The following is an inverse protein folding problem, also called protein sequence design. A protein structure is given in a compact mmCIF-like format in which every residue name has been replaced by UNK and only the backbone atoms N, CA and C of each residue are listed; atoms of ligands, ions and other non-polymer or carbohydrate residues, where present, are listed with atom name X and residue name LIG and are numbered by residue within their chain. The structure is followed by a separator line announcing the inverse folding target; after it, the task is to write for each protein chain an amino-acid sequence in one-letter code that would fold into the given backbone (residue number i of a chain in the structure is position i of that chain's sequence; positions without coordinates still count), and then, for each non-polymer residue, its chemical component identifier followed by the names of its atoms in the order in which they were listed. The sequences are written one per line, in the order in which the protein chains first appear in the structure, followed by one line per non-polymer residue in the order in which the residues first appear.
data_IF_397336861335
#
_entry.id   IF_397336861335
#
_cell.length_a   1.000
_cell.length_b   1.000
_cell.length_c   1.000
_cell.angle_alpha   90.00
_cell.angle_beta   90.00
_cell.angle_gamma   90.00
#
_symmetry.space_group_name_H-M   'P 1'
#
loop_
_entity.id
_entity.type
_entity.pdbx_description
1 polymer ?
#
# COMPACT_ATOMS: atom_id res chain seq x y z
N UNK A 1 -2.29 -33.11 8.45
CA UNK A 1 -1.80 -31.50 8.09
C UNK A 1 -0.10 -31.67 7.10
N UNK A 2 0.28 -31.16 6.18
CA UNK A 2 1.19 -31.38 4.90
C UNK A 2 2.61 -31.49 5.77
N UNK A 3 2.90 -30.51 6.36
CA UNK A 3 4.30 -30.52 6.79
C UNK A 3 4.81 -31.84 8.03
N UNK A 4 4.29 -32.05 8.51
CA UNK A 4 3.57 -33.92 9.05
C UNK A 4 4.97 -34.78 8.04
N UNK A 5 4.45 -34.81 6.92
CA UNK A 5 5.09 -35.82 5.84
C UNK A 5 6.28 -35.83 5.23
N UNK A 6 6.88 -34.19 5.52
CA UNK A 6 7.91 -34.39 4.97
C UNK A 6 9.08 -35.29 6.04
N UNK A 7 10.17 -35.53 5.29
CA UNK A 7 11.69 -35.57 5.80
C UNK A 7 12.15 -34.80 7.01
N UNK A 8 12.79 -35.75 7.84
CA UNK A 8 13.50 -34.79 9.05
C UNK A 8 15.06 -34.49 8.29
N UNK A 9 15.90 -33.25 8.91
CA UNK A 9 17.33 -32.94 8.82
C UNK A 9 17.55 -32.64 9.99
N UNK A 10 18.97 -33.26 10.11
CA UNK A 10 19.78 -32.67 11.50
C UNK A 10 20.77 -31.61 11.66
N UNK A 11 20.27 -30.63 11.79
CA UNK A 11 21.14 -28.94 12.15
C UNK A 11 21.68 -29.15 13.45
N UNK A 12 22.81 -28.71 13.41
CA UNK A 12 23.50 -27.77 14.26
C UNK A 12 23.01 -26.42 14.79
N UNK A 13 22.25 -26.53 15.84
CA UNK A 13 22.18 -25.94 16.79
C UNK A 13 22.86 -25.49 18.29
N UNK A 14 23.59 -24.25 18.48
CA UNK A 14 24.29 -24.27 19.58
C UNK A 14 24.71 -25.64 19.85
N UNK A 15 25.80 -26.41 19.54
CA UNK A 15 26.09 -27.73 20.04
C UNK A 15 25.12 -28.65 19.63
N UNK A 16 24.27 -28.49 19.60
CA UNK A 16 23.20 -29.65 19.78
C UNK A 16 22.78 -29.99 18.60
N UNK A 17 22.84 -31.66 18.13
CA UNK A 17 22.21 -32.02 17.14
C UNK A 17 20.42 -31.82 17.35
N UNK A 18 20.12 -31.22 16.31
CA UNK A 18 18.47 -31.26 16.85
C UNK A 18 18.07 -31.66 14.95
N UNK A 19 17.09 -32.79 15.22
CA UNK A 19 16.24 -33.27 13.90
C UNK A 19 15.14 -32.14 14.03
N UNK A 20 15.13 -31.55 12.54
CA UNK A 20 14.11 -30.31 11.83
C UNK A 20 13.34 -31.21 11.12
N UNK A 21 12.20 -30.55 10.94
CA UNK A 21 11.43 -30.86 9.60
C UNK A 21 11.96 -30.39 8.26
N UNK A 22 12.02 -30.65 7.56
CA UNK A 22 12.82 -30.39 6.01
C UNK A 22 11.69 -29.59 5.05
N UNK A 23 11.74 -27.98 6.00
CA UNK A 23 10.88 -27.07 5.03
C UNK A 23 11.49 -26.55 3.74
N UNK A 24 12.96 -26.72 3.59
CA UNK A 24 13.88 -26.12 2.17
C UNK A 24 13.41 -26.66 1.07
N UNK A 25 12.70 -27.98 1.02
CA UNK A 25 12.15 -28.31 0.06
C UNK A 25 10.93 -27.80 -0.63
N UNK A 26 11.13 -27.18 -1.95
CA UNK A 26 10.50 -26.50 -2.34
C UNK A 26 9.79 -27.82 -3.42
N UNK A 27 8.43 -27.66 -3.37
CA UNK A 27 7.22 -28.19 -4.33
C UNK A 27 7.28 -27.36 -5.52
N UNK A 28 7.59 -27.49 -6.41
CA UNK A 28 6.81 -27.16 -7.90
C UNK A 28 6.05 -28.09 -8.85
N UNK A 29 4.68 -27.63 -8.87
CA UNK A 29 4.24 -28.16 -10.15
C UNK A 29 4.19 -27.36 -11.46
N UNK A 30 4.79 -28.27 -12.27
CA UNK A 30 4.62 -27.30 -13.98
C UNK A 30 3.01 -27.12 -14.48
N UNK A 31 3.02 -25.64 -14.71
CA UNK A 31 2.06 -25.24 -15.54
C UNK A 31 1.26 -25.89 -16.36
N UNK A 32 1.46 -27.07 -17.40
CA UNK A 32 0.98 -27.72 -18.29
C UNK A 32 0.18 -28.72 -17.02
N UNK A 33 0.46 -28.83 -16.21
CA UNK A 33 -0.43 -29.81 -15.59
C UNK A 33 -2.09 -29.19 -14.71
N UNK A 34 -1.57 -27.86 -14.60
CA UNK A 34 -2.82 -27.26 -13.98
C UNK A 34 -3.36 -26.28 -14.72
N UNK A 35 -3.18 -26.06 -16.21
CA UNK A 35 -3.50 -25.27 -16.96
C UNK A 35 -5.03 -25.65 -17.34
N UNK A 36 -5.18 -27.21 -17.34
CA UNK A 36 -6.57 -27.41 -17.63
C UNK A 36 -8.06 -26.64 -17.06
N UNK A 37 -8.14 -25.76 -17.39
CA UNK A 37 -9.02 -24.21 -17.43
C UNK A 37 -10.47 -24.74 -16.82
N UNK A 38 -10.85 -26.61 -16.73
CA UNK A 38 -11.92 -26.95 -16.54
C UNK A 38 -11.82 -27.54 -14.69
N UNK A 39 -10.80 -27.02 -14.00
CA UNK A 39 -10.43 -27.94 -12.91
C UNK A 39 -10.86 -27.18 -11.36
N UNK A 40 -10.90 -25.64 -11.83
CA UNK A 40 -11.43 -24.89 -11.17
C UNK A 40 -12.36 -24.92 -10.50
N UNK A 41 -12.99 -24.52 -9.14
CA UNK A 41 -13.70 -23.39 -8.93
C UNK A 41 -13.85 -22.21 -8.28
N UNK A 42 -14.14 -21.15 -8.75
CA UNK A 42 -13.76 -19.99 -8.16
C UNK A 42 -15.22 -19.99 -7.07
N UNK A 43 -14.00 -19.34 -5.74
CA UNK A 43 -14.94 -19.31 -4.16
C UNK A 43 -14.17 -17.58 -4.04
N UNK A 44 -16.12 -16.82 -3.88
CA UNK A 44 -15.92 -15.77 -3.15
C UNK A 44 -15.49 -15.57 -1.59
N UNK A 45 -14.44 -15.71 -1.11
CA UNK A 45 -14.31 -15.45 0.58
C UNK A 45 -15.39 -14.68 1.24
N UNK A 46 -16.15 -15.12 2.18
CA UNK A 46 -16.91 -14.34 3.04
C UNK A 46 -16.22 -13.80 4.28
N UNK A 47 -16.37 -12.82 4.63
CA UNK A 47 -16.07 -12.54 5.94
C UNK A 47 -15.95 -13.32 7.39
N UNK A 48 -14.84 -13.12 8.31
CA UNK A 48 -14.57 -14.18 8.89
C UNK A 48 -14.43 -15.68 8.25
N UNK A 49 -14.61 -16.52 6.85
CA UNK A 49 -13.68 -17.22 6.73
C UNK A 49 -12.03 -17.36 6.99
N UNK A 50 -11.76 -18.94 7.28
CA UNK A 50 -10.40 -18.24 7.09
C UNK A 50 -9.90 -20.09 5.88
N UNK A 51 -8.79 -20.08 5.64
CA UNK A 51 -8.38 -21.07 4.51
C UNK A 51 -8.82 -22.59 5.09
N UNK A 52 -8.76 -22.78 6.47
CA UNK A 52 -9.10 -23.84 6.84
C UNK A 52 -10.68 -24.01 7.12
N UNK A 53 -11.79 -23.23 7.28
CA UNK A 53 -12.86 -23.19 7.36
C UNK A 53 -13.41 -23.56 5.61
N UNK A 54 -12.94 -22.87 5.10
CA UNK A 54 -12.78 -23.26 3.52
C UNK A 54 -12.59 -24.19 3.04
N UNK A 55 -11.27 -25.03 3.66
CA UNK A 55 -11.27 -26.36 3.13
C UNK A 55 -12.05 -27.66 3.64
N UNK A 56 -12.18 -26.83 4.87
CA UNK A 56 -13.73 -28.02 5.52
C UNK A 56 -14.49 -28.43 4.63
N UNK A 57 -15.35 -26.81 4.18
CA UNK A 57 -16.44 -26.93 3.66
C UNK A 57 -16.62 -27.63 2.66
N UNK A 58 -15.34 -27.30 1.68
CA UNK A 58 -15.40 -27.57 0.38
C UNK A 58 -14.71 -29.28 -0.06
N UNK A 59 -13.70 -29.66 1.19
CA UNK A 59 -13.22 -31.06 0.92
C UNK A 59 -13.14 -31.93 1.88
N UNK A 60 -14.14 -31.52 3.20
CA UNK A 60 -14.51 -31.77 3.83
C UNK A 60 -13.59 -32.61 5.35
N UNK A 61 -11.92 -31.51 4.80
CA UNK A 61 -10.97 -31.73 5.70
C UNK A 61 -10.70 -30.60 6.04
N UNK A 62 -10.30 -29.56 7.29
CA UNK A 62 -9.42 -28.70 7.44
C UNK A 62 -8.22 -28.31 7.06
N UNK A 63 -7.76 -29.81 7.22
CA UNK A 63 -5.96 -29.97 7.03
C UNK A 63 -5.35 -29.55 5.45
N UNK A 64 -6.32 -29.20 4.74
CA UNK A 64 -6.18 -28.97 3.23
C UNK A 64 -6.27 -27.63 2.77
N UNK A 65 -5.96 -26.68 3.91
CA UNK A 65 -5.67 -25.28 3.78
C UNK A 65 -4.69 -25.35 2.89
N UNK A 66 -3.65 -26.10 2.67
CA UNK A 66 -2.03 -25.84 1.96
C UNK A 66 -2.55 -26.08 0.49
N UNK A 67 -3.68 -26.78 0.23
CA UNK A 67 -4.02 -26.86 -1.15
C UNK A 67 -4.36 -25.99 -1.72
N UNK A 68 -5.33 -24.85 -0.94
CA UNK A 68 -5.76 -23.71 -1.62
C UNK A 68 -4.55 -23.00 -1.49
N UNK A 69 -3.41 -22.70 -0.58
CA UNK A 69 -2.56 -21.52 -0.96
C UNK A 69 -1.80 -22.33 -1.64
N UNK A 70 -1.54 -23.54 -2.19
CA UNK A 70 -0.39 -24.10 -3.35
C UNK A 70 -1.10 -23.23 -4.63
N UNK A 71 -2.64 -23.52 -5.03
CA UNK A 71 -3.05 -23.18 -5.97
C UNK A 71 -3.25 -21.70 -6.14
N UNK A 72 -3.30 -20.74 -5.63
CA UNK A 72 -3.35 -19.42 -5.25
C UNK A 72 -2.34 -18.96 -5.27
N UNK A 73 -1.00 -19.46 -5.40
CA UNK A 73 0.00 -19.14 -5.01
C UNK A 73 -0.13 -18.26 -3.71
N UNK A 74 -0.26 -18.58 -2.87
CA UNK A 74 -0.32 -17.41 -1.91
C UNK A 74 0.70 -17.85 -0.89
N UNK A 75 1.85 -16.69 -0.70
CA UNK A 75 3.31 -17.15 0.26
C UNK A 75 3.41 -16.50 1.22
N UNK A 76 1.97 -16.02 1.72
CA UNK A 76 1.98 -15.62 2.89
C UNK A 76 0.21 -15.90 3.79
N UNK A 77 -0.13 -16.68 4.47
CA UNK A 77 -1.15 -17.43 4.81
C UNK A 77 -2.07 -16.39 5.66
N UNK A 78 -1.30 -15.26 6.57
CA UNK A 78 -2.44 -14.19 6.83
C UNK A 78 -2.11 -12.86 6.20
N UNK A 79 -1.56 -12.44 5.48
CA UNK A 79 -1.68 -11.28 4.48
C UNK A 79 -1.90 -11.65 2.87
N UNK A 80 -1.61 -12.80 2.20
CA UNK A 80 -1.91 -13.44 1.05
C UNK A 80 -3.18 -13.88 0.57
N UNK A 81 -4.40 -13.67 1.44
CA UNK A 81 -5.79 -13.77 1.38
C UNK A 81 -6.34 -12.23 1.99
N UNK A 82 -7.68 -12.47 1.40
CA UNK A 82 -8.52 -11.18 2.34
C UNK A 82 -8.96 -11.70 3.45
N UNK A 83 -8.65 -10.34 4.11
CA UNK A 83 -8.46 -10.06 5.53
C UNK A 83 -9.91 -9.89 5.97
N UNK A 84 -10.64 -10.20 7.24
CA UNK A 84 -12.14 -9.82 7.30
C UNK A 84 -12.20 -8.11 7.39
N UNK A 85 -13.23 -7.61 7.90
CA UNK A 85 -13.39 -6.50 7.50
C UNK A 85 -12.45 -5.65 8.96
N UNK A 86 -12.99 -6.41 10.05
CA UNK A 86 -12.02 -5.73 11.05
C UNK A 86 -11.04 -5.86 11.59
N UNK A 87 -10.55 -6.98 11.13
CA UNK A 87 -9.20 -7.10 10.77
C UNK A 87 -8.33 -6.22 9.85
N UNK A 88 -8.72 -5.71 8.56
CA UNK A 88 -8.42 -5.06 7.59
C UNK A 88 -8.55 -3.86 7.79
N UNK A 89 -9.72 -3.25 9.21
CA UNK A 89 -9.54 -1.70 9.40
C UNK A 89 -8.33 -1.71 10.58
N UNK A 90 -8.40 -2.75 11.22
CA UNK A 90 -6.57 -2.66 12.28
C UNK A 90 -5.79 -2.51 11.20
N UNK A 91 -5.51 -3.12 10.10
CA UNK A 91 -4.76 -2.91 9.21
C UNK A 91 -4.46 -1.80 9.17
N UNK A 92 -5.39 -0.87 8.65
CA UNK A 92 -5.12 0.01 7.62
C UNK A 92 -4.96 1.37 8.69
N UNK A 93 -5.63 1.10 10.07
CA UNK A 93 -5.16 1.95 11.09
C UNK A 93 -3.77 2.03 11.64
N UNK A 94 -3.29 0.82 11.35
CA UNK A 94 -1.29 0.51 12.03
C UNK A 94 -0.71 0.94 10.82
N UNK A 95 -1.01 1.35 9.35
CA UNK A 95 -0.29 1.26 8.10
C UNK A 95 -0.55 3.24 7.83
N UNK A 96 -1.69 3.64 8.33
CA UNK A 96 -1.83 4.89 7.93
C UNK A 96 -2.25 5.44 9.28
N UNK A 97 -1.68 5.56 10.17
CA UNK A 97 -1.31 6.42 11.65
C UNK A 97 -1.26 8.36 10.89
N UNK A 98 -1.65 8.93 11.64
CA UNK A 98 -1.84 10.11 11.76
C UNK A 98 -2.06 10.44 10.72
N UNK A 99 -1.62 12.07 10.64
CA UNK A 99 -1.79 12.75 9.32
C UNK A 99 -0.80 12.82 7.96
N UNK A 100 -0.92 12.80 6.95
CA UNK A 100 -0.38 13.41 5.51
C UNK A 100 -0.53 15.03 5.16
N UNK A 101 0.80 15.85 5.70
CA UNK A 101 0.84 16.81 5.45
C UNK A 101 1.58 17.02 4.13
N UNK A 102 0.57 17.95 3.53
CA UNK A 102 0.88 18.82 1.85
C UNK A 102 1.90 19.99 2.60
N UNK A 103 2.78 20.15 2.05
CA UNK A 103 3.74 21.29 2.17
C UNK A 103 4.44 21.99 0.81
N UNK A 104 4.14 23.39 1.19
CA UNK A 104 4.88 24.04 0.00
C UNK A 104 6.30 25.05 1.40
N UNK A 105 7.12 25.48 0.48
CA UNK A 105 7.79 26.25 0.65
C UNK A 105 7.50 27.72 0.95
N UNK A 106 7.69 28.51 2.37
CA UNK A 106 7.18 30.02 2.37
C UNK A 106 7.80 30.86 1.15
N UNK A 107 6.61 31.27 0.17
CA UNK A 107 6.60 31.95 -0.71
C UNK A 107 7.64 31.48 -2.16
N UNK A 108 6.63 30.02 -2.23
CA UNK A 108 7.74 29.23 -3.34
C UNK A 108 6.42 28.63 -4.04
N UNK A 109 6.72 27.53 -5.10
CA UNK A 109 5.85 27.19 -6.01
C UNK A 109 5.67 25.93 -5.24
N UNK A 110 4.30 25.24 -5.21
CA UNK A 110 4.03 23.81 -5.31
C UNK A 110 4.00 22.94 -6.30
N UNK A 111 4.25 21.25 -5.91
CA UNK A 111 4.60 20.79 -4.60
C UNK A 111 6.12 21.16 -4.70
N UNK A 112 6.49 21.06 -2.90
CA UNK A 112 7.93 21.54 -2.68
C UNK A 112 8.52 19.78 -2.93
N UNK A 113 9.61 20.00 -3.40
CA UNK A 113 10.80 18.78 -3.51
C UNK A 113 11.22 18.65 -2.31
N UNK A 114 11.09 16.94 -1.61
CA UNK A 114 11.57 16.86 -0.03
C UNK A 114 13.03 16.26 -0.33
N UNK A 115 13.33 15.59 -1.79
CA UNK A 115 14.31 14.69 -1.43
C UNK A 115 15.73 15.60 -1.86
N UNK A 116 15.79 16.82 -1.69
CA UNK A 116 16.64 17.66 -2.18
C UNK A 116 16.80 18.78 -0.25
N UNK A 117 15.73 18.47 0.21
CA UNK A 117 15.52 19.15 1.53
C UNK A 117 16.17 18.22 3.17
N UNK A 118 17.12 17.29 2.60
CA UNK A 118 17.96 16.64 4.17
C UNK A 118 16.14 15.85 4.57
N UNK A 119 15.28 15.71 4.34
CA UNK A 119 14.73 14.99 5.53
C UNK A 119 14.66 13.28 5.85
N UNK A 120 14.61 12.42 6.52
CA UNK A 120 14.75 11.32 6.32
C UNK A 120 13.44 10.35 7.40
N UNK A 121 13.27 9.40 7.13
CA UNK A 121 12.27 8.82 7.99
C UNK A 121 12.54 8.62 9.58
N UNK A 122 11.94 9.70 10.40
CA UNK A 122 12.36 9.43 12.07
C UNK A 122 12.72 11.33 12.43
N UNK A 123 12.94 12.14 11.37
CA UNK A 123 12.75 13.85 11.61
C UNK A 123 11.85 14.22 11.96
N UNK A 124 11.96 14.98 12.91
CA UNK A 124 10.68 15.71 13.79
C UNK A 124 10.40 16.78 12.89
N UNK A 125 8.76 16.96 13.35
CA UNK A 125 7.84 17.99 12.49
C UNK A 125 7.94 18.40 13.72
N UNK A 126 7.69 19.92 13.72
CA UNK A 126 7.10 20.86 14.89
C UNK A 126 7.00 22.40 14.25
N UNK A 127 6.00 23.06 15.49
CA UNK A 127 5.05 23.94 14.62
C UNK A 127 6.08 25.31 14.88
N UNK A 128 6.40 26.23 13.83
CA UNK A 128 7.08 27.47 13.90
C UNK A 128 6.34 28.41 14.15
N UNK A 129 6.65 29.46 14.81
CA UNK A 129 5.78 30.88 14.95
C UNK A 129 7.24 31.97 15.04
N UNK A 130 7.12 32.94 13.33
CA UNK A 130 7.50 33.89 13.31
C UNK A 130 6.81 34.99 14.16
N UNK A 131 6.94 35.62 15.06
CA UNK A 131 6.36 36.97 15.97
C UNK A 131 6.26 37.72 15.12
N UNK A 132 5.35 38.99 15.44
CA UNK A 132 5.39 40.51 14.51
C UNK A 132 6.83 41.68 14.85
N UNK A 133 7.45 41.07 15.71
CA UNK A 133 9.17 41.49 16.46
C UNK A 133 10.19 41.13 15.28
N UNK A 134 9.86 39.88 14.59
CA UNK A 134 10.74 39.07 13.95
C UNK A 134 11.31 37.89 14.73
N UNK A 135 11.20 37.58 16.09
CA UNK A 135 11.53 36.48 16.53
C UNK A 135 10.82 35.62 16.18
N UNK A 136 11.60 34.03 16.30
CA UNK A 136 11.36 33.12 15.99
C UNK A 136 11.36 31.98 17.49
N UNK A 137 9.95 31.74 17.08
CA UNK A 137 9.56 30.73 18.24
C UNK A 137 9.42 28.93 18.17
N UNK A 138 9.62 28.32 18.51
CA UNK A 138 9.32 26.86 18.47
C UNK A 138 8.30 26.03 19.42
N UNK A 139 7.33 25.71 18.93
CA UNK A 139 6.34 25.05 19.97
C UNK A 139 6.83 23.56 19.78
N UNK A 140 6.82 22.18 21.02
CA UNK A 140 6.42 21.05 20.60
C UNK A 140 5.36 20.42 20.42
N UNK A 141 3.98 21.25 20.50
CA UNK A 141 2.71 21.19 20.41
C UNK A 141 2.32 21.95 19.24
N UNK A 142 1.23 21.81 18.06
CA UNK A 142 1.91 19.96 17.62
C UNK A 142 3.22 19.51 17.06
N UNK A 143 3.21 18.16 17.59
CA UNK A 143 4.85 17.92 17.25
C UNK A 143 4.32 16.45 16.60
N UNK A 144 4.68 16.02 15.48
CA UNK A 144 5.02 14.71 15.17
C UNK A 144 6.02 13.75 14.33
N UNK A 145 6.54 12.54 14.30
CA UNK A 145 7.76 12.51 13.45
C UNK A 145 7.22 12.00 12.13
N UNK A 146 8.46 12.05 10.98
CA UNK A 146 8.16 11.70 9.86
C UNK A 146 8.13 9.75 9.88
N UNK A 147 6.87 9.31 9.00
CA UNK A 147 7.26 8.22 8.55
C UNK A 147 7.41 7.83 7.43
N UNK A 148 7.05 8.73 6.62
CA UNK A 148 7.00 8.68 4.83
C UNK A 148 7.22 9.66 4.14
N UNK A 149 7.91 9.87 3.13
CA UNK A 149 7.60 11.31 2.41
C UNK A 149 7.53 11.05 0.86
N UNK A 150 6.77 12.04 0.64
CA UNK A 150 6.08 11.70 -1.10
C UNK A 150 6.68 13.03 -1.88
N UNK A 151 7.76 13.44 -2.48
CA UNK A 151 8.30 14.27 -3.79
C UNK A 151 7.40 15.04 -4.94
N UNK A 152 6.56 13.41 -5.49
CA UNK A 152 5.66 14.00 -6.40
C UNK A 152 4.72 14.80 -5.40
N UNK A 153 3.89 14.13 -4.38
CA UNK A 153 3.26 15.34 -4.19
C UNK A 153 3.25 15.97 -2.77
N UNK A 154 4.39 16.57 -2.57
CA UNK A 154 5.22 17.46 -1.54
C UNK A 154 4.41 17.27 -0.26
N UNK A 155 4.24 15.87 -0.27
CA UNK A 155 3.46 15.52 0.93
C UNK A 155 4.27 14.45 2.50
N UNK A 156 4.06 15.15 3.46
CA UNK A 156 5.19 14.23 4.72
C UNK A 156 3.85 13.54 5.23
N UNK A 157 3.65 12.37 5.54
CA UNK A 157 3.50 11.15 6.80
C UNK A 157 3.87 11.29 7.69
N UNK A 158 2.90 11.83 8.48
CA UNK A 158 3.45 11.59 10.09
C UNK A 158 2.57 10.55 11.19
N UNK A 159 3.21 10.19 12.02
CA UNK A 159 3.32 9.57 12.93
C UNK A 159 3.89 10.01 14.42
N UNK A 160 3.16 9.30 15.81
CA UNK A 160 3.05 9.49 16.67
C UNK A 160 2.87 11.09 17.09
N UNK A 161 1.94 11.84 16.63
CA UNK A 161 1.57 13.09 16.86
C UNK A 161 0.85 12.83 18.05
N UNK A 162 1.16 14.75 18.85
CA UNK A 162 0.75 14.64 20.49
C UNK A 162 -0.60 15.75 19.88
N UNK A 163 -0.39 16.49 18.62
CA UNK A 163 -1.41 16.89 18.48
C UNK A 163 -2.10 17.09 16.63
N UNK A 164 -3.01 17.21 15.90
CA UNK A 164 -3.17 17.41 14.61
C UNK A 164 -2.97 19.22 14.11
N UNK A 165 -1.94 19.11 12.71
CA UNK A 165 -2.02 19.94 12.43
C UNK A 165 -2.81 20.96 11.23
N UNK A 166 -2.61 21.94 11.15
CA UNK A 166 -3.91 22.50 10.29
C UNK A 166 -3.31 23.49 9.10
N UNK A 167 -4.11 23.47 8.91
CA UNK A 167 -3.85 24.57 6.92
C UNK A 167 -3.54 25.91 7.87
N UNK A 168 -2.49 26.25 7.00
CA UNK A 168 -1.83 27.54 7.38
C UNK A 168 -0.31 27.73 8.49
N UNK A 169 -0.97 26.48 9.00
CA UNK A 169 0.52 26.05 10.28
C UNK A 169 1.77 26.24 9.54
N UNK A 170 3.03 26.85 10.32
CA UNK A 170 4.57 27.23 9.65
C UNK A 170 5.12 25.90 10.50
N UNK A 171 5.71 24.98 9.63
CA UNK A 171 6.25 24.08 10.07
C UNK A 171 8.05 23.70 10.28
N UNK A 172 8.23 23.47 11.09
CA UNK A 172 9.91 23.11 10.77
C UNK A 172 10.31 21.70 11.17
N UNK A 173 11.28 21.22 10.31
CA UNK A 173 11.41 19.56 10.27
C UNK A 173 12.41 19.86 10.64
N UNK A 174 13.15 18.91 12.16
CA UNK A 174 14.31 18.85 12.64
C UNK A 174 15.03 17.47 12.05
N UNK A 175 16.03 17.10 12.16
CA UNK A 175 17.12 16.17 12.03
C UNK A 175 18.05 16.27 13.15
N UNK A 176 17.47 15.17 13.76
CA UNK A 176 17.93 15.70 15.35
C UNK A 176 18.13 16.76 16.05
N UNK A 177 18.69 17.89 15.90
CA UNK A 177 18.59 19.27 16.81
C UNK A 177 18.65 20.40 15.42
N UNK A 178 18.80 19.65 14.03
CA UNK A 178 19.12 20.82 12.76
C UNK A 178 18.13 20.87 12.12
N UNK A 179 17.68 22.26 11.91
CA UNK A 179 16.70 22.42 11.36
C UNK A 179 16.70 22.08 9.60
N UNK A 180 16.07 21.37 8.91
CA UNK A 180 16.47 20.75 7.47
C UNK A 180 15.45 21.46 6.50
N UNK A 181 14.40 21.94 6.96
CA UNK A 181 13.05 22.12 6.33
C UNK A 181 12.36 22.90 7.06
N UNK A 182 11.99 24.44 6.56
CA UNK A 182 10.68 25.07 6.89
C UNK A 182 9.69 25.07 5.59
N UNK A 183 8.24 25.07 6.33
CA UNK A 183 7.48 24.54 4.91
C UNK A 183 6.20 25.49 5.72
N UNK A 184 4.99 25.46 4.93
CA UNK A 184 3.89 25.60 4.98
C UNK A 184 3.08 24.83 4.76
N UNK A 185 1.81 24.71 5.85
CA UNK A 185 0.55 23.27 5.75
C UNK A 185 -0.16 23.75 4.52
N UNK A 186 0.17 23.58 3.73
CA UNK A 186 -1.25 23.57 2.58
C UNK A 186 -2.26 22.88 2.44
N UNK A 187 -2.48 21.82 3.25
CA UNK A 187 -3.44 20.77 3.08
C UNK A 187 -3.20 19.52 4.52
N UNK A 188 -3.78 19.46 5.24
CA UNK A 188 -3.83 18.37 6.28
C UNK A 188 -5.00 17.52 6.17
N UNK A 189 -4.77 15.71 6.00
CA UNK A 189 -5.62 15.05 6.29
C UNK A 189 -5.21 13.62 6.77
N UNK A 190 -6.26 13.27 7.21
CA UNK A 190 -5.79 11.64 7.87
C UNK A 190 -5.17 11.07 6.92
N UNK A 191 -4.26 10.25 7.25
CA UNK A 191 -3.03 9.41 6.56
C UNK A 191 -3.59 8.27 5.44
N UNK A 192 -5.12 7.62 6.36
CA UNK A 192 -5.62 6.94 5.58
C UNK A 192 -6.93 7.52 4.34
N UNK A 193 -6.96 8.59 4.66
CA UNK A 193 -7.99 9.52 3.23
C UNK A 193 -7.00 10.01 2.60
N UNK A 194 -5.52 10.10 2.73
CA UNK A 194 -4.82 10.72 1.95
C UNK A 194 -4.48 10.32 0.67
N UNK A 195 -4.84 10.91 -0.98
CA UNK A 195 -4.37 10.26 -1.59
C UNK A 195 -3.23 9.24 -2.02
N UNK A 196 -3.54 8.06 -2.48
CA UNK A 196 -2.43 7.20 -3.00
C UNK A 196 -2.07 7.41 -4.29
N UNK A 197 -2.68 7.46 -5.22
CA UNK A 197 -2.83 7.77 -6.52
C UNK A 197 -3.96 8.16 -7.15
N UNK A 198 -3.92 9.33 -8.51
CA UNK A 198 -4.39 9.74 -9.46
C UNK A 198 -5.01 8.88 -10.26
N UNK A 199 -6.31 8.69 -10.86
CA UNK A 199 -6.97 7.74 -11.91
C UNK A 199 -8.47 8.33 -12.32
N UNK A 200 -8.86 8.07 -13.37
CA UNK A 200 -9.97 7.77 -13.67
C UNK A 200 -11.13 7.02 -13.02
N UNK A 201 -12.05 7.39 -12.44
CA UNK A 201 -13.14 6.78 -12.25
C UNK A 201 -14.11 5.97 -12.80
N UNK A 202 -13.00 5.60 -13.87
CA UNK A 202 -14.21 4.74 -15.32
C UNK A 202 -14.40 3.15 -14.22
N UNK A 203 -15.77 3.06 -14.41
CA UNK A 203 -16.78 1.98 -13.69
C UNK A 203 -15.99 0.78 -14.57
N UNK A 204 -15.13 -0.35 -13.67
CA UNK A 204 -14.88 -1.81 -14.26
C UNK A 204 -13.09 -1.65 -14.47
N UNK A 205 -12.55 -0.53 -15.29
CA UNK A 205 -11.37 -0.54 -15.97
C UNK A 205 -10.43 0.15 -14.76
N UNK A 206 -8.95 -1.18 -14.92
CA UNK A 206 -7.59 -0.82 -14.13
C UNK A 206 -7.37 0.47 -14.88
N UNK A 207 -8.14 1.88 -15.08
CA UNK A 207 -7.48 2.47 -15.25
C UNK A 207 -6.08 3.24 -15.01
N UNK A 208 -5.58 3.15 -16.04
CA UNK A 208 -3.93 4.06 -15.66
C UNK A 208 -3.59 5.08 -14.85
N UNK A 209 -2.43 5.13 -13.80
CA UNK A 209 -2.04 6.25 -12.79
C UNK A 209 -2.40 7.79 -13.93
N UNK A 210 -2.49 8.22 -13.27
CA UNK A 210 -2.95 9.78 -14.04
C UNK A 210 -1.43 10.72 -13.36
N UNK A 211 -1.00 11.08 -13.88
CA UNK A 211 0.47 12.12 -13.48
C UNK A 211 -0.79 13.13 -12.71
N UNK A 212 0.24 13.83 -11.15
CA UNK A 212 -0.86 14.53 -10.42
C UNK A 212 -0.10 15.66 -10.85
N UNK A 213 1.12 15.93 -11.26
CA UNK A 213 1.61 17.28 -11.66
C UNK A 213 0.95 17.53 -13.21
N UNK A 214 0.21 16.94 -13.52
CA UNK A 214 -0.33 17.24 -15.01
C UNK A 214 -1.45 17.78 -15.36
N UNK A 215 -2.04 18.55 -16.26
CA UNK A 215 -3.32 18.93 -16.58
C UNK A 215 -4.23 17.80 -15.55
N UNK A 216 -5.96 18.39 -15.87
CA UNK A 216 -6.83 17.58 -15.68
C UNK A 216 -6.78 16.35 -17.26
N UNK A 217 -7.42 15.35 -17.29
CA UNK A 217 -7.48 14.31 -18.62
C UNK A 217 -8.55 14.81 -19.54
N UNK A 218 -8.58 15.38 -20.76
CA UNK A 218 -9.16 15.65 -21.65
C UNK A 218 -10.52 14.19 -21.68
N UNK A 219 -11.62 14.29 -22.64
CA UNK A 219 -12.68 13.52 -22.65
C UNK A 219 -12.26 11.63 -23.05
N UNK A 220 -10.76 12.17 -23.42
CA UNK A 220 -9.85 10.70 -24.04
C UNK A 220 -9.10 10.48 -22.82
N UNK A 221 -8.83 10.48 -21.47
CA UNK A 221 -8.00 10.47 -20.74
C UNK A 221 -6.30 10.92 -21.11
N UNK A 222 -6.19 11.98 -21.78
CA UNK A 222 -5.18 12.31 -22.18
C UNK A 222 -4.49 13.62 -21.38
N UNK A 223 -3.75 13.54 -20.46
CA UNK A 223 -3.18 14.75 -19.95
C UNK A 223 -2.01 15.38 -20.59
N UNK A 224 -1.85 16.95 -20.70
CA UNK A 224 -0.62 18.02 -21.02
C UNK A 224 0.21 17.98 -19.89
N UNK A 225 1.69 17.78 -20.01
CA UNK A 225 2.36 18.00 -18.55
C UNK A 225 2.88 19.70 -19.04
N UNK A 226 2.75 20.02 -17.79
CA UNK A 226 2.73 21.22 -17.40
C UNK A 226 4.13 22.25 -17.57
N UNK A 227 4.74 22.96 -18.34
CA UNK A 227 5.78 23.51 -18.56
C UNK A 227 6.38 23.17 -20.10
N UNK A 228 5.61 22.01 -21.00
CA UNK A 228 5.46 22.13 -22.09
C UNK A 228 4.97 23.35 -22.72
N UNK A 229 5.62 24.47 -23.51
CA UNK A 229 5.60 25.29 -24.67
C UNK A 229 5.36 24.20 -26.11
N UNK A 230 3.80 23.92 -26.32
CA UNK A 230 3.61 23.38 -27.79
C UNK A 230 3.86 24.45 -28.70
N UNK A 231 4.64 23.69 -30.08
CA UNK A 231 4.77 24.86 -31.14
C UNK A 231 3.47 24.96 -31.59
N UNK A 232 2.38 24.11 -31.19
CA UNK A 232 1.24 24.40 -32.16
C UNK A 232 0.27 25.33 -31.05
N UNK A 233 -0.04 26.14 -31.32
CA UNK A 233 -0.85 27.30 -30.95
C UNK A 233 -2.49 26.64 -30.26
N UNK A 234 -2.74 25.19 -30.22
CA UNK A 234 -4.35 24.74 -30.58
C UNK A 234 -4.64 24.21 -29.06
N UNK A 235 -3.47 23.82 -28.05
CA UNK A 235 -3.91 23.73 -26.88
C UNK A 235 -2.43 24.41 -25.72
N UNK A 236 -2.40 25.74 -26.07
CA UNK A 236 -1.79 26.70 -25.03
C UNK A 236 -1.99 26.63 -23.73
N UNK A 237 -1.02 25.62 -22.76
CA UNK A 237 -0.90 25.61 -21.54
C UNK A 237 -0.95 27.38 -20.74
N UNK A 238 -2.45 28.12 -20.53
CA UNK A 238 -2.05 29.36 -19.82
C UNK A 238 -0.88 29.34 -18.57
N UNK A 239 -0.59 30.12 -18.36
CA UNK A 239 0.64 30.08 -17.28
C UNK A 239 -0.68 30.13 -16.11
N UNK A 240 -0.59 29.20 -15.10
CA UNK A 240 -1.73 28.89 -14.16
C UNK A 240 -2.95 27.99 -14.45
N UNK A 241 -2.81 27.05 -15.03
CA UNK A 241 -3.40 25.78 -15.34
C UNK A 241 -3.63 25.14 -13.89
N UNK A 242 -4.07 24.61 -12.92
CA UNK A 242 -3.95 24.07 -11.90
C UNK A 242 -4.33 22.62 -12.58
N UNK A 243 -3.00 21.55 -11.95
CA UNK A 243 -2.53 20.26 -11.88
C UNK A 243 -3.69 19.74 -10.75
N UNK A 244 -3.54 18.48 -11.33
CA UNK A 244 -4.71 17.06 -10.56
C UNK A 244 -4.04 17.37 -9.11
N UNK A 245 -2.90 17.73 -9.13
CA UNK A 245 -2.58 17.64 -7.13
C UNK A 245 -3.09 18.98 -6.61
N UNK A 246 -2.45 20.08 -7.35
CA UNK A 246 -3.01 21.11 -6.99
C UNK A 246 -4.72 21.70 -6.87
N UNK A 247 -5.44 21.22 -7.33
CA UNK A 247 -7.21 21.05 -7.44
C UNK A 247 -6.96 20.33 -6.29
N UNK A 248 -7.00 19.35 -5.73
CA UNK A 248 -7.00 18.57 -4.52
C UNK A 248 -6.05 19.38 -3.48
N UNK A 249 -5.07 19.94 -3.67
CA UNK A 249 -4.87 20.72 -2.35
C UNK A 249 -5.40 21.83 -1.96
N UNK A 250 -5.31 22.74 -3.20
CA UNK A 250 -6.41 24.53 -2.52
C UNK A 250 -7.59 24.27 -3.16
N UNK A 251 -7.70 23.58 -4.39
CA UNK A 251 -9.28 23.56 -4.76
C UNK A 251 -10.27 22.74 -3.78
N UNK A 252 -9.84 21.59 -3.56
CA UNK A 252 -10.66 20.40 -2.24
C UNK A 252 -11.50 19.86 -3.64
N UNK A 253 -10.69 19.61 -4.64
CA UNK A 253 -11.69 18.77 -5.58
C UNK A 253 -10.63 17.68 -5.69
N UNK A 254 -11.70 16.26 -5.62
CA UNK A 254 -11.32 14.80 -5.42
C UNK A 254 -11.60 13.87 -6.23
N UNK A 255 -12.25 14.74 -7.43
CA UNK A 255 -13.06 13.61 -8.68
C UNK A 255 -11.88 12.56 -9.09
N UNK A 256 -10.77 12.85 -9.84
CA UNK A 256 -9.72 12.24 -9.97
C UNK A 256 -8.44 11.17 -8.39
N UNK A 257 -9.19 11.59 -7.61
CA UNK A 257 -8.14 10.83 -6.31
C UNK A 257 -8.56 9.92 -6.00
N UNK A 258 -7.59 8.58 -5.93
CA UNK A 258 -7.80 7.45 -5.66
C UNK A 258 -7.13 7.65 -3.79
N UNK A 259 -7.92 7.42 -2.76
CA UNK A 259 -7.61 7.41 -1.60
C UNK A 259 -6.23 6.11 -1.02
N UNK A 260 -5.96 6.13 0.22
CA UNK A 260 -5.40 4.90 0.95
C UNK A 260 -6.10 3.68 0.99
N UNK A 261 -7.28 4.80 2.30
CA UNK A 261 -8.56 3.76 1.83
C UNK A 261 -9.16 2.99 0.52
N UNK A 262 -9.64 3.88 -0.24
CA UNK A 262 -10.06 2.62 -1.27
C UNK A 262 -9.18 1.56 -2.43
N UNK A 263 -7.53 2.49 -2.13
CA UNK A 263 -6.63 1.29 -2.69
C UNK A 263 -6.86 0.17 -1.92
N UNK A 264 -6.44 0.29 -0.78
CA UNK A 264 -6.64 -0.99 0.49
C UNK A 264 -7.88 -2.35 0.24
N UNK A 265 -8.71 -1.34 0.34
CA UNK A 265 -10.46 -2.40 -0.26
C UNK A 265 -10.47 -2.54 -1.45
N UNK A 266 -10.13 -2.31 -2.23
CA UNK A 266 -9.60 -2.74 -3.88
C UNK A 266 -9.14 -3.93 -3.51
N UNK A 267 -7.41 -3.27 -3.12
CA UNK A 267 -6.21 -4.72 -2.76
C UNK A 267 -6.95 -5.92 -2.07
N UNK A 268 -7.55 -5.99 -0.89
CA UNK A 268 -8.42 -6.97 -0.05
C UNK A 268 -9.86 -7.25 -0.72
N UNK A 269 -10.13 -6.57 -1.78
CA UNK A 269 -11.47 -7.59 -2.52
C UNK A 269 -11.10 -8.41 -3.48
N UNK A 270 -9.50 -7.71 -4.23
CA UNK A 270 -9.27 -8.60 -5.28
C UNK A 270 -8.39 -10.19 -4.34
N UNK A 271 -8.00 -9.97 -3.56
CA UNK A 271 -7.73 -11.29 -2.48
C UNK A 271 -8.64 -12.09 -2.18
N UNK A 272 -9.85 -11.46 -2.48
CA UNK A 272 -11.37 -12.33 -1.81
C UNK A 272 -11.50 -13.59 -3.10
N UNK A 273 -11.19 -13.78 -4.21
CA UNK A 273 -11.09 -15.01 -4.95
C UNK A 273 -10.23 -15.13 -5.27
N UNK A 274 -10.81 -16.62 -4.84
CA UNK A 274 -9.87 -18.11 -4.30
C UNK A 274 -10.39 -19.30 -5.60
N UNK A 275 -9.49 -19.56 -6.03
CA UNK A 275 -9.80 -20.95 -6.72
C UNK A 275 -9.41 -21.98 -6.22
N UNK A 276 -10.41 -22.85 -6.10
CA UNK A 276 -10.14 -24.47 -5.37
C UNK A 276 -9.90 -25.17 -6.52
N UNK A 277 -9.34 -26.36 -6.46
CA UNK A 277 -9.58 -27.53 -7.30
C UNK A 277 -10.49 -28.54 -6.81
N UNK A 278 -11.30 -29.22 -8.19
CA UNK A 278 -12.40 -29.73 -7.63
C UNK A 278 -11.82 -30.76 -6.68
N UNK A 279 -12.52 -31.50 -5.57
CA UNK A 279 -12.34 -32.32 -4.47
C UNK A 279 -12.01 -33.64 -5.65
N UNK A 280 -12.32 -33.69 -6.68
CA UNK A 280 -12.14 -35.38 -6.62
C UNK A 280 -10.32 -35.40 -7.26
N UNK A 281 -9.60 -34.57 -7.39
CA UNK A 281 -8.58 -34.39 -8.07
C UNK A 281 -7.45 -34.50 -6.48
N UNK A 282 -8.09 -33.81 -5.29
CA UNK A 282 -7.29 -33.82 -3.94
C UNK A 282 -6.46 -35.08 -3.67
N UNK A 283 -7.25 -36.26 -4.01
CA UNK A 283 -6.62 -37.60 -3.36
C UNK A 283 -5.45 -38.11 -4.64
N UNK A 284 -5.68 -37.41 -5.44
CA UNK A 284 -4.65 -37.47 -6.49
C UNK A 284 -3.17 -36.83 -6.07
N UNK A 285 -3.53 -35.54 -6.02
CA UNK A 285 -2.44 -34.54 -5.41
C UNK A 285 -1.36 -35.11 -4.01
N UNK A 286 -2.83 -35.49 -2.88
CA UNK A 286 -1.90 -35.75 -1.91
C UNK A 286 -0.97 -37.26 -2.26
N UNK A 287 -1.59 -38.28 -3.54
CA UNK A 287 -0.60 -39.68 -3.83
C UNK A 287 0.68 -38.39 -4.18
N UNK A 288 0.80 -37.60 -5.17
CA UNK A 288 1.62 -37.54 -6.11
C UNK A 288 2.36 -36.40 -5.30
N UNK A 289 2.09 -36.06 -3.77
CA UNK A 289 3.20 -35.17 -2.88
C UNK A 289 3.56 -36.10 -1.91
N UNK A 290 2.96 -37.19 -1.56
CA UNK A 290 3.30 -38.59 -0.49
C UNK A 290 4.75 -39.07 -1.26
N UNK A 291 4.46 -39.36 -2.70
CA UNK A 291 5.49 -39.87 -3.73
C UNK A 291 6.87 -39.20 -4.28
N UNK A 292 6.69 -37.43 -4.10
CA UNK A 292 7.74 -37.05 -4.26
C UNK A 292 8.54 -36.49 -2.98
N UNK A 293 7.54 -37.00 -1.65
CA UNK A 293 8.20 -36.76 -0.22
C UNK A 293 9.09 -38.04 -0.32
N UNK A 294 8.60 -39.56 -0.37
CA UNK A 294 8.90 -40.12 -0.32
C UNK A 294 10.17 -40.83 -1.03
N UNK A 295 10.35 -40.49 -2.59
CA UNK A 295 11.50 -40.76 -2.99
C UNK A 295 12.67 -39.44 -3.56
N UNK A 296 12.90 -38.81 -1.92
CA UNK A 296 13.64 -37.94 -2.12
C UNK A 296 14.35 -37.50 -0.66
#
# INVERSE_FOLDING_TARGET
MLFKSYPKISRVIEDNIVEVQDILRKVVFTDESIEKDKQFVTYKKRDGDTLESIARKFYGRDELSWVIMLFNKVIDPFYGVSLSTSSHDKYMQKKYQGQTLFLSAVGSSFPLSLNSAGITTGSLAITKTTNSDGSVSYSNEPRGTIKSFNDNFGSVQLFEQTAKFKVNDTLSILEGRVEVLSATVQKAVDSIDAPSYFAERLEGASSDPLNPLASVPNAHGVQTSIGTTSADFATAVTYGTPTLLFDYVYNNVGTYVVTNRTKEFKDNYDKSVLNLIDPKFVPALELEMRKLFRNA
#
